data_IF_018802092079
#
_entry.id   IF_018802092079
#
_cell.length_a   1.000
_cell.length_b   1.000
_cell.length_c   1.000
_cell.angle_alpha   90.00
_cell.angle_beta   90.00
_cell.angle_gamma   90.00
#
_symmetry.space_group_name_H-M   'P 1'
#
loop_
_entity.id
_entity.type
_entity.pdbx_description
1 polymer ?
#
# COMPACT_ATOMS: atom_id res chain seq x y z
N UNK A 1 17.22 6.80 -0.71
CA UNK A 1 16.94 5.97 0.44
C UNK A 1 15.43 5.65 0.82
N UNK A 2 14.44 6.92 1.25
CA UNK A 2 13.12 7.30 1.51
C UNK A 2 12.19 5.93 0.50
N UNK A 3 12.39 6.47 -0.91
CA UNK A 3 10.93 5.99 -1.96
C UNK A 3 11.43 4.48 -1.63
N UNK A 4 13.05 3.85 -1.86
CA UNK A 4 13.10 2.58 -1.68
C UNK A 4 12.33 1.45 -0.61
N UNK A 5 12.41 1.86 0.49
CA UNK A 5 11.91 2.03 1.76
C UNK A 5 10.62 2.01 1.87
N UNK A 6 9.51 2.82 1.68
CA UNK A 6 8.17 2.90 1.39
C UNK A 6 7.68 1.75 0.20
N UNK A 7 8.18 1.51 -0.81
CA UNK A 7 7.92 0.14 -1.93
C UNK A 7 8.21 -0.95 -0.80
N UNK A 8 9.15 -0.90 -0.64
CA UNK A 8 9.83 -2.85 0.39
C UNK A 8 7.94 -2.77 1.37
N UNK A 9 7.98 -1.73 2.32
CA UNK A 9 7.06 -1.81 2.97
C UNK A 9 5.54 -2.17 2.94
N UNK A 10 5.39 -1.28 1.64
CA UNK A 10 3.92 -1.57 0.99
C UNK A 10 3.66 -2.74 0.13
N UNK A 11 4.80 -3.49 -0.30
CA UNK A 11 5.04 -4.60 -1.04
C UNK A 11 4.63 -5.83 0.13
N UNK A 12 5.71 -5.71 0.95
CA UNK A 12 5.68 -6.68 2.44
C UNK A 12 4.02 -6.65 2.75
N UNK A 13 3.04 -5.73 3.14
CA UNK A 13 2.37 -5.17 3.76
C UNK A 13 1.20 -5.53 3.29
N UNK A 14 0.90 -5.57 1.24
CA UNK A 14 0.16 -6.07 0.32
C UNK A 14 0.37 -7.95 0.10
N UNK A 15 1.57 -8.04 0.02
CA UNK A 15 1.42 -9.23 -0.09
C UNK A 15 1.09 -10.24 1.21
N UNK A 16 2.13 -10.00 2.33
CA UNK A 16 1.84 -10.90 3.45
C UNK A 16 0.80 -9.92 4.56
N UNK A 17 0.39 -9.13 4.52
CA UNK A 17 -0.50 -8.33 5.09
C UNK A 17 -1.72 -9.42 5.96
N UNK A 18 -2.29 -9.82 4.76
CA UNK A 18 -3.29 -10.77 5.25
C UNK A 18 -3.15 -12.13 5.99
N UNK A 19 -2.17 -12.22 5.84
CA UNK A 19 -1.61 -13.63 6.78
C UNK A 19 -1.25 -13.28 7.99
N UNK A 20 -0.58 -11.65 8.77
CA UNK A 20 -0.06 -11.06 9.52
C UNK A 20 -0.85 -10.48 10.28
N UNK A 21 -2.20 -10.04 9.79
CA UNK A 21 -3.32 -9.13 10.20
C UNK A 21 -4.77 -9.97 10.45
N UNK A 22 -4.63 -11.17 9.79
CA UNK A 22 -5.63 -12.44 9.61
C UNK A 22 -6.89 -11.44 8.93
N UNK A 23 -6.86 -10.35 7.91
CA UNK A 23 -8.19 -10.31 7.60
C UNK A 23 -8.10 -11.09 6.71
N UNK A 24 -9.50 -11.41 6.60
CA UNK A 24 -10.15 -12.49 5.65
C UNK A 24 -10.78 -11.41 3.95
N UNK A 25 -9.74 -11.53 3.06
CA UNK A 25 -10.26 -10.51 1.95
C UNK A 25 -10.39 -11.46 0.81
N UNK A 26 -12.01 -12.21 0.63
CA UNK A 26 -12.18 -12.73 -0.12
C UNK A 26 -12.80 -12.68 -1.87
N UNK A 27 -12.92 -11.24 -1.17
CA UNK A 27 -13.42 -10.15 -3.02
C UNK A 27 -12.18 -9.71 -3.48
N UNK A 28 -11.07 -9.27 -2.74
CA UNK A 28 -9.89 -8.51 -2.40
C UNK A 28 -10.25 -7.19 -2.87
N UNK A 29 -11.38 -6.80 -1.71
CA UNK A 29 -11.51 -5.12 -1.60
C UNK A 29 -10.49 -4.16 -0.78
N UNK A 30 -9.93 -5.28 0.42
CA UNK A 30 -8.61 -4.84 1.23
C UNK A 30 -7.57 -4.76 0.38
N UNK A 31 -7.51 -5.38 -0.45
CA UNK A 31 -5.99 -5.36 -1.22
C UNK A 31 -6.51 -4.43 -2.36
N UNK A 32 -7.06 -4.22 -3.06
CA UNK A 32 -7.59 -3.13 -3.69
C UNK A 32 -7.83 -1.58 -3.39
N UNK A 33 -8.29 -1.30 -1.86
CA UNK A 33 -8.22 -0.29 -1.02
C UNK A 33 -6.53 -0.31 -0.95
N UNK A 34 -6.13 -0.88 -0.15
CA UNK A 34 -4.67 -0.80 -0.17
C UNK A 34 -3.69 -0.36 -1.25
N UNK A 35 -3.94 -0.88 -2.65
CA UNK A 35 -3.18 -0.38 -3.60
C UNK A 35 -3.60 1.06 -4.06
N UNK A 36 -5.06 1.49 -4.09
CA UNK A 36 -5.23 2.79 -3.95
C UNK A 36 -4.84 3.54 -3.31
N UNK A 37 -4.99 3.59 -2.17
CA UNK A 37 -4.17 4.24 -1.13
C UNK A 37 -2.86 4.72 -0.84
N UNK A 38 -2.17 3.65 -1.62
CA UNK A 38 -0.32 4.43 -1.94
C UNK A 38 -0.42 5.11 -3.27
N UNK A 39 -0.93 4.40 -4.55
CA UNK A 39 -1.19 4.86 -5.55
C UNK A 39 -1.59 6.79 -5.30
N UNK A 40 -2.82 6.87 -4.83
CA UNK A 40 -3.40 8.04 -4.12
C UNK A 40 -2.14 8.99 -2.88
N UNK A 41 -1.32 8.60 -2.01
CA UNK A 41 -0.57 8.66 -1.37
C UNK A 41 1.05 9.17 -2.36
N UNK A 42 1.39 8.52 -3.35
CA UNK A 42 2.40 9.20 -3.79
C UNK A 42 1.72 10.11 -4.89
N UNK A 43 0.86 10.26 -5.49
CA UNK A 43 0.38 11.23 -6.86
C UNK A 43 0.14 12.52 -5.47
N UNK A 44 -0.63 12.98 -4.39
CA UNK A 44 -0.87 13.27 -3.34
C UNK A 44 0.93 14.01 -2.83
N UNK A 45 1.36 13.29 -3.00
CA UNK A 45 3.05 13.62 -2.08
C UNK A 45 3.67 14.42 -3.58
N UNK A 46 3.40 13.94 -4.43
CA UNK A 46 4.34 14.86 -5.96
C UNK A 46 3.29 16.12 -5.91
N UNK A 47 2.12 16.43 -5.55
CA UNK A 47 0.91 17.80 -5.38
C UNK A 47 1.72 18.96 -4.88
N UNK A 48 2.02 18.28 -3.59
CA UNK A 48 2.97 18.79 -2.20
C UNK A 48 4.05 19.29 -2.35
N UNK A 49 4.59 18.53 -3.30
CA UNK A 49 6.50 19.36 -3.71
C UNK A 49 6.18 20.34 -4.90
N UNK A 50 5.01 20.31 -5.82
CA UNK A 50 4.96 21.60 -6.64
C UNK A 50 4.99 23.07 -6.05
#
# INVERSE_FOLDING_TARGET
MIVGLASVLFIALFGWGNIYFGWSDPDGKVQAALFAAFALGILAGYKTRG
#
